data_IF_391204648219
#
_entry.id   IF_391204648219
#
_cell.length_a   1.000
_cell.length_b   1.000
_cell.length_c   1.000
_cell.angle_alpha   90.00
_cell.angle_beta   90.00
_cell.angle_gamma   90.00
#
_symmetry.space_group_name_H-M   'P 1'
#
loop_
_entity.id
_entity.type
_entity.pdbx_description
1 polymer ?
#
# COMPACT_ATOMS: atom_id res chain seq x y z
N UNK A 1 -16.19 23.07 14.34
CA UNK A 1 -16.78 21.38 13.82
C UNK A 1 -16.39 20.12 14.26
N UNK A 2 -16.62 19.62 15.56
CA UNK A 2 -15.45 18.60 15.85
C UNK A 2 -16.06 17.10 15.11
N UNK A 3 -15.38 16.95 14.11
CA UNK A 3 -15.75 15.43 13.11
C UNK A 3 -16.01 14.34 14.17
N UNK A 4 -17.27 13.06 14.77
CA UNK A 4 -16.87 11.92 15.08
C UNK A 4 -16.56 11.28 15.00
N UNK A 5 -15.35 10.97 15.69
CA UNK A 5 -14.26 9.62 16.29
C UNK A 5 -15.34 8.63 15.72
N UNK A 6 -14.57 8.07 14.97
CA UNK A 6 -15.06 6.62 14.83
C UNK A 6 -15.13 5.84 16.14
N UNK A 7 -15.62 5.18 16.27
CA UNK A 7 -15.00 4.21 17.51
C UNK A 7 -13.97 3.24 17.06
N UNK A 8 -13.06 3.06 17.54
CA UNK A 8 -11.71 2.23 17.47
C UNK A 8 -12.32 1.19 18.06
N UNK A 9 -12.24 0.03 17.23
CA UNK A 9 -13.21 -1.45 17.71
C UNK A 9 -11.73 -2.14 18.04
N UNK A 10 -11.48 -1.88 19.28
CA UNK A 10 -10.40 -2.60 20.22
C UNK A 10 -10.86 -4.35 20.60
N UNK A 11 -9.99 -5.15 20.38
CA UNK A 11 -10.61 -6.58 21.18
C UNK A 11 -9.77 -7.61 20.08
N UNK A 12 -10.45 -8.73 20.41
CA UNK A 12 -9.85 -10.30 19.60
C UNK A 12 -11.05 -9.86 18.42
N UNK A 13 -10.39 -9.30 17.58
CA UNK A 13 -11.20 -9.18 16.50
C UNK A 13 -10.70 -10.05 14.79
N UNK A 14 -11.47 -10.79 14.56
CA UNK A 14 -11.35 -11.44 13.11
C UNK A 14 -10.52 -10.50 11.81
N UNK A 15 -9.04 -10.24 11.47
CA UNK A 15 -8.60 -9.97 10.71
C UNK A 15 -9.75 -10.14 9.27
N UNK A 16 -10.05 -11.07 9.10
CA UNK A 16 -10.90 -11.47 7.64
C UNK A 16 -12.64 -11.15 7.82
N UNK A 17 -13.01 -11.13 8.79
CA UNK A 17 -14.11 -11.37 9.13
C UNK A 17 -14.67 -10.08 9.95
N UNK A 18 -13.90 -9.73 10.89
CA UNK A 18 -14.04 -8.17 11.27
C UNK A 18 -15.00 -8.67 12.69
N UNK A 19 -15.51 -10.37 13.14
CA UNK A 19 -15.69 -10.96 14.47
C UNK A 19 -15.33 -10.50 15.31
N UNK A 20 -15.66 -10.31 17.01
CA UNK A 20 -15.30 -10.52 17.89
C UNK A 20 -15.00 -11.65 18.17
N UNK A 21 -14.80 -12.00 18.75
CA UNK A 21 -14.34 -12.95 19.31
C UNK A 21 -13.73 -13.62 20.97
N UNK A 22 -13.79 -12.58 21.56
CA UNK A 22 -13.57 -11.86 22.93
C UNK A 22 -12.54 -12.39 23.73
N UNK A 23 -11.79 -14.02 23.67
CA UNK A 23 -10.52 -14.11 23.77
C UNK A 23 -9.91 -14.82 22.69
N UNK A 24 -8.53 -14.65 22.50
CA UNK A 24 -7.63 -15.15 21.82
C UNK A 24 -7.62 -16.42 21.54
N UNK A 25 -7.86 -17.58 22.11
CA UNK A 25 -8.50 -18.92 21.87
C UNK A 25 -9.54 -19.06 20.70
N UNK A 26 -10.35 -18.25 21.27
CA UNK A 26 -11.47 -18.35 19.93
C UNK A 26 -11.19 -17.73 18.84
N UNK A 27 -10.69 -16.53 18.80
CA UNK A 27 -9.76 -15.98 17.57
C UNK A 27 -9.41 -16.72 16.67
N UNK A 28 -8.19 -17.53 17.26
CA UNK A 28 -7.35 -18.40 16.91
C UNK A 28 -8.21 -19.75 15.94
N UNK A 29 -8.99 -20.52 17.41
CA UNK A 29 -9.82 -21.20 16.45
C UNK A 29 -11.06 -21.27 15.40
N UNK A 30 -11.49 -19.98 15.20
CA UNK A 30 -12.57 -19.73 13.95
C UNK A 30 -11.43 -19.27 13.06
N UNK A 31 -10.48 -18.74 13.28
CA UNK A 31 -9.20 -18.38 11.95
C UNK A 31 -8.97 -19.59 11.46
N UNK A 32 -8.55 -20.81 11.93
CA UNK A 32 -8.18 -21.71 11.65
C UNK A 32 -9.61 -22.81 10.83
N UNK A 33 -11.11 -22.69 11.53
CA UNK A 33 -11.47 -23.60 11.05
C UNK A 33 -12.28 -22.82 10.07
N UNK A 34 -12.74 -21.64 9.73
CA UNK A 34 -13.19 -21.03 8.94
C UNK A 34 -12.77 -19.88 7.84
N UNK A 35 -11.28 -19.61 8.04
CA UNK A 35 -10.33 -19.16 7.06
C UNK A 35 -9.47 -19.90 6.43
N UNK A 36 -9.01 -20.70 7.02
CA UNK A 36 -7.86 -21.59 6.90
C UNK A 36 -7.89 -22.73 5.31
N UNK A 37 -9.52 -22.65 4.95
CA UNK A 37 -9.55 -23.40 4.03
C UNK A 37 -9.57 -23.09 2.19
N UNK A 38 -8.34 -21.86 2.26
CA UNK A 38 -8.05 -21.03 1.42
C UNK A 38 -6.31 -21.64 0.80
N UNK A 39 -5.80 -23.03 0.90
CA UNK A 39 -4.99 -23.44 0.12
C UNK A 39 -5.13 -24.47 -0.60
N UNK A 40 -4.36 -24.87 -2.01
CA UNK A 40 -5.00 -25.45 -3.08
C UNK A 40 -3.89 -26.75 -2.34
N UNK A 41 -4.53 -28.21 -2.38
CA UNK A 41 -3.82 -29.53 -1.95
C UNK A 41 -2.82 -30.34 -0.93
N UNK A 42 -3.63 -31.29 -0.52
CA UNK A 42 -2.69 -32.51 0.02
C UNK A 42 -2.91 -32.44 1.29
N UNK A 43 -3.45 -33.01 2.13
CA UNK A 43 -3.99 -34.62 2.39
C UNK A 43 -5.34 -34.82 3.30
N UNK A 44 -6.09 -35.44 2.70
CA UNK A 44 -7.25 -36.08 3.31
C UNK A 44 -7.65 -36.73 4.66
N UNK A 45 -8.24 -36.69 5.56
CA UNK A 45 -8.66 -37.90 6.46
C UNK A 45 -9.04 -37.57 7.59
N UNK A 46 -9.92 -37.99 8.29
CA UNK A 46 -10.24 -37.77 9.99
C UNK A 46 -10.92 -36.32 10.27
N UNK A 47 -11.38 -35.95 10.58
CA UNK A 47 -12.56 -36.46 11.22
C UNK A 47 -14.18 -36.01 10.35
N UNK A 48 -15.04 -37.18 9.63
CA UNK A 48 -16.15 -37.04 9.11
C UNK A 48 -16.76 -37.67 9.96
N UNK A 49 -17.55 -37.68 11.26
CA UNK A 49 -18.45 -38.05 12.04
C UNK A 49 -19.41 -37.04 12.53
N UNK A 50 -21.29 -36.99 11.80
CA UNK A 50 -22.24 -36.74 13.18
C UNK A 50 -22.04 -34.67 12.87
N UNK A 51 -23.41 -34.93 11.33
CA UNK A 51 -24.02 -33.85 10.98
C UNK A 51 -25.14 -33.97 11.58
N UNK A 52 -25.45 -33.20 12.73
CA UNK A 52 -26.83 -32.90 13.16
C UNK A 52 -27.22 -31.59 13.50
N UNK A 53 -28.75 -31.21 13.27
CA UNK A 53 -28.96 -29.56 13.47
C UNK A 53 -29.52 -29.53 14.78
N UNK A 54 -29.07 -27.97 15.70
CA UNK A 54 -29.57 -27.80 16.41
C UNK A 54 -29.67 -26.39 16.34
N UNK A 55 -30.83 -25.76 15.48
CA UNK A 55 -31.29 -24.45 15.71
C UNK A 55 -31.37 -23.93 17.51
N UNK A 56 -31.38 -23.16 17.67
CA UNK A 56 -31.83 -22.26 18.93
C UNK A 56 -31.87 -23.12 20.37
N UNK A 57 -30.90 -22.37 20.88
CA UNK A 57 -30.80 -22.46 22.34
C UNK A 57 -29.40 -21.68 22.33
N UNK A 58 -29.98 -20.16 22.67
CA UNK A 58 -29.87 -19.42 23.71
C UNK A 58 -30.58 -20.41 25.12
N UNK A 59 -29.33 -20.40 26.59
CA UNK A 59 -30.11 -20.90 27.57
C UNK A 59 -29.30 -22.28 28.13
N UNK A 60 -28.18 -22.25 28.23
CA UNK A 60 -27.65 -23.17 29.50
C UNK A 60 -26.35 -22.82 30.06
N UNK A 61 -26.61 -21.84 30.76
CA UNK A 61 -24.79 -21.75 31.72
C UNK A 61 -25.29 -23.54 32.70
N UNK A 62 -24.33 -24.52 32.36
CA UNK A 62 -24.43 -25.09 34.27
C UNK A 62 -22.77 -25.91 33.99
N UNK A 63 -21.93 -25.18 34.26
CA UNK A 63 -20.83 -25.90 34.95
C UNK A 63 -19.91 -26.97 33.83
N UNK A 64 -18.87 -26.36 33.77
CA UNK A 64 -17.24 -27.29 33.87
C UNK A 64 -16.51 -27.11 34.60
N UNK A 65 -15.93 -27.80 35.34
CA UNK A 65 -15.17 -28.06 36.83
C UNK A 65 -14.31 -26.77 36.62
N UNK A 66 -13.89 -26.04 37.58
CA UNK A 66 -12.86 -25.27 37.71
C UNK A 66 -11.72 -25.98 38.31
N UNK A 67 -10.59 -26.25 36.83
CA UNK A 67 -9.83 -26.38 37.33
C UNK A 67 -8.44 -26.34 36.06
N UNK A 68 -7.81 -25.03 36.73
CA UNK A 68 -6.63 -24.91 35.79
C UNK A 68 -6.77 -23.58 34.25
N UNK A 69 -7.33 -23.07 34.87
CA UNK A 69 -7.33 -21.60 34.14
C UNK A 69 -5.97 -20.53 34.80
N UNK A 70 -4.71 -21.22 34.04
CA UNK A 70 -3.78 -20.28 34.39
C UNK A 70 -3.97 -18.70 34.16
N UNK A 71 -4.41 -18.40 35.51
CA UNK A 71 -5.12 -16.55 35.51
C UNK A 71 -3.95 -15.87 35.38
N UNK A 72 -3.85 -15.47 34.40
CA UNK A 72 -2.99 -14.44 33.54
C UNK A 72 -3.39 -12.72 34.75
N UNK A 73 -4.30 -12.79 34.85
CA UNK A 73 -4.65 -11.82 36.08
C UNK A 73 -3.80 -12.17 37.47
N UNK A 74 -3.66 -13.43 37.74
CA UNK A 74 -3.04 -13.49 39.54
C UNK A 74 -1.39 -12.85 39.40
N UNK A 75 -0.75 -12.39 38.04
CA UNK A 75 0.75 -11.83 38.16
C UNK A 75 0.15 -10.34 38.31
N UNK A 76 -0.96 -9.21 38.56
CA UNK A 76 -1.10 -7.86 38.86
C UNK A 76 -1.61 -8.16 40.32
N UNK A 77 -2.41 -9.10 40.77
CA UNK A 77 -2.95 -8.96 42.66
C UNK A 77 -2.12 -9.36 43.57
N UNK A 78 -0.60 -9.25 43.15
CA UNK A 78 0.20 -9.68 44.77
C UNK A 78 0.71 -8.35 44.75
N UNK A 79 -0.32 -7.62 45.49
CA UNK A 79 0.67 -6.40 46.03
C UNK A 79 -0.10 -5.65 47.03
N UNK A 80 -0.05 -6.47 48.14
CA UNK A 80 -0.98 -6.10 49.29
C UNK A 80 0.21 -5.68 50.54
N UNK A 81 1.84 -5.53 49.77
CA UNK A 81 1.89 -4.58 51.50
C UNK A 81 3.33 -4.14 50.69
N UNK A 82 3.65 -3.48 49.84
CA UNK A 82 5.06 -2.60 49.80
C UNK A 82 4.64 -0.97 49.88
N UNK A 83 4.78 -0.45 51.10
CA UNK A 83 4.34 0.72 51.00
C UNK A 83 6.06 1.33 50.24
N UNK A 84 6.46 0.91 49.44
CA UNK A 84 7.76 1.42 48.82
C UNK A 84 7.31 1.87 47.32
N UNK A 85 6.14 2.10 46.98
CA UNK A 85 5.52 3.06 45.59
C UNK A 85 6.31 4.61 45.68
N UNK A 86 7.99 4.22 45.59
CA UNK A 86 8.25 5.09 44.98
C UNK A 86 7.98 5.93 43.96
N UNK A 87 7.53 7.40 43.72
CA UNK A 87 7.28 8.07 42.77
C UNK A 87 7.90 7.46 41.47
N UNK A 88 7.85 6.77 40.20
CA UNK A 88 8.90 6.42 39.07
C UNK A 88 8.84 8.03 38.62
N UNK A 89 10.70 8.09 38.55
CA UNK A 89 10.87 9.19 37.94
C UNK A 89 10.34 9.38 36.40
N UNK A 90 10.41 10.17 35.83
CA UNK A 90 10.26 9.92 34.50
C UNK A 90 11.13 10.20 33.88
N UNK A 91 11.43 8.99 32.68
CA UNK A 91 12.81 8.40 32.18
C UNK A 91 12.97 9.43 31.01
N UNK A 92 14.14 8.63 30.28
CA UNK A 92 14.71 9.26 29.16
C UNK A 92 13.47 9.84 28.18
N UNK A 93 14.02 10.93 27.68
CA UNK A 93 12.81 11.32 26.31
C UNK A 93 13.75 11.90 25.59
N UNK A 94 13.96 11.10 24.41
CA UNK A 94 14.05 11.31 22.78
C UNK A 94 13.20 11.97 22.19
N UNK A 95 13.65 12.97 21.11
CA UNK A 95 12.88 13.70 20.26
C UNK A 95 13.42 12.75 18.75
N UNK A 96 12.82 12.15 18.33
CA UNK A 96 13.15 12.10 16.38
C UNK A 96 12.41 13.07 15.49
N UNK A 97 11.88 13.93 15.99
CA UNK A 97 11.48 14.60 15.28
C UNK A 97 12.08 15.42 14.00
N UNK A 98 13.07 15.82 14.21
CA UNK A 98 14.05 16.71 13.28
C UNK A 98 14.65 15.90 12.17
N UNK A 99 15.21 14.84 12.78
CA UNK A 99 15.99 12.93 12.14
C UNK A 99 14.34 13.40 10.88
N UNK A 100 13.08 12.97 11.32
CA UNK A 100 11.87 12.85 10.88
C UNK A 100 11.65 13.83 9.38
N UNK A 101 11.64 15.03 10.46
CA UNK A 101 11.39 16.48 9.33
C UNK A 101 12.57 16.32 8.31
N UNK A 102 13.99 15.75 8.49
CA UNK A 102 14.89 16.01 7.66
C UNK A 102 14.78 14.85 6.28
N UNK A 103 14.34 14.10 6.64
CA UNK A 103 13.99 12.61 5.56
C UNK A 103 12.76 12.70 4.98
N UNK A 104 11.78 13.47 5.31
CA UNK A 104 10.74 13.95 5.30
C UNK A 104 10.95 15.09 4.20
N UNK A 105 11.20 15.92 4.19
CA UNK A 105 11.72 17.10 3.46
C UNK A 105 13.01 16.57 2.13
N UNK A 106 13.72 15.92 2.55
CA UNK A 106 14.43 15.16 1.37
C UNK A 106 13.58 14.23 0.02
N UNK A 107 12.69 13.95 1.22
CA UNK A 107 11.57 13.00 -0.28
C UNK A 107 10.82 14.03 -0.97
N UNK A 108 10.22 15.18 -0.03
CA UNK A 108 9.70 16.33 -0.42
C UNK A 108 10.45 16.91 -1.70
N UNK A 109 11.82 17.09 -1.39
CA UNK A 109 12.26 18.19 -2.58
C UNK A 109 12.68 17.20 -3.59
N UNK A 110 13.13 16.07 -3.67
CA UNK A 110 13.19 14.77 -4.48
C UNK A 110 11.57 15.06 -5.80
N UNK A 111 10.84 14.86 -5.26
CA UNK A 111 9.23 14.66 -5.82
C UNK A 111 8.66 16.26 -6.37
N UNK A 112 9.61 17.01 -5.66
CA UNK A 112 9.56 18.14 -6.33
C UNK A 112 9.86 18.42 -7.48
N UNK A 113 11.44 18.34 -7.51
CA UNK A 113 12.22 18.60 -8.37
C UNK A 113 12.09 17.71 -9.86
N UNK A 114 12.09 16.54 -9.80
CA UNK A 114 11.28 15.70 -10.40
C UNK A 114 9.76 16.28 -11.11
N UNK A 115 8.86 16.71 -10.48
CA UNK A 115 7.70 17.63 -10.71
C UNK A 115 7.75 18.82 -11.18
N UNK A 116 8.79 19.72 -11.26
CA UNK A 116 8.99 20.91 -11.79
C UNK A 116 9.51 20.80 -13.22
N UNK A 117 10.62 19.66 -12.82
CA UNK A 117 11.37 19.33 -14.58
C UNK A 117 10.14 18.58 -15.68
N UNK A 118 9.22 18.14 -15.40
CA UNK A 118 8.23 17.45 -15.73
C UNK A 118 7.28 18.86 -16.70
N UNK A 119 6.89 19.89 -15.85
CA UNK A 119 6.29 20.82 -15.52
C UNK A 119 6.82 21.89 -17.19
N UNK A 120 8.14 22.06 -16.49
CA UNK A 120 8.55 23.14 -17.52
C UNK A 120 8.87 22.07 -18.61
N UNK A 121 8.66 20.66 -19.06
CA UNK A 121 9.46 20.24 -20.28
C UNK A 121 7.80 20.23 -20.70
N UNK A 122 6.90 19.99 -20.36
CA UNK A 122 5.48 19.98 -21.19
C UNK A 122 5.39 21.25 -21.22
N UNK A 123 5.63 22.60 -20.79
CA UNK A 123 5.12 23.91 -21.23
C UNK A 123 6.45 23.80 -22.35
N UNK A 124 7.69 23.87 -22.71
CA UNK A 124 8.21 23.66 -23.45
C UNK A 124 7.84 22.71 -24.96
N UNK A 125 7.07 22.04 -24.29
CA UNK A 125 6.64 20.64 -25.96
C UNK A 125 5.41 21.57 -26.61
N UNK A 126 5.03 22.43 -25.33
CA UNK A 126 3.11 23.00 -25.90
C UNK A 126 3.83 24.09 -26.81
N UNK A 127 4.38 24.57 -26.60
CA UNK A 127 4.68 26.13 -26.82
C UNK A 127 5.49 25.97 -28.10
N UNK A 128 6.03 25.03 -28.40
CA UNK A 128 6.25 24.71 -29.91
C UNK A 128 5.14 24.32 -30.79
N UNK A 129 4.25 23.02 -30.41
CA UNK A 129 3.01 23.30 -30.83
C UNK A 129 1.98 24.26 -31.54
N UNK A 130 2.92 25.88 -30.89
CA UNK A 130 1.75 26.68 -30.93
C UNK A 130 2.99 27.66 -32.34
N UNK A 131 4.50 27.65 -31.88
CA UNK A 131 4.94 28.54 -32.91
C UNK A 131 5.65 27.56 -34.39
N UNK A 132 5.06 26.10 -34.36
CA UNK A 132 5.53 25.34 -35.63
C UNK A 132 4.27 25.56 -36.89
N UNK A 133 4.93 26.12 -38.05
CA UNK A 133 3.27 26.34 -39.33
C UNK A 133 2.88 24.76 -39.07
N UNK A 134 1.98 24.34 -39.31
CA UNK A 134 0.95 23.54 -39.42
C UNK A 134 1.68 22.34 -40.61
N UNK A 135 2.28 23.21 -41.44
CA UNK A 135 2.94 22.52 -42.38
C UNK A 135 4.63 22.15 -42.03
N UNK A 136 5.14 22.53 -41.45
CA UNK A 136 6.48 22.42 -41.17
C UNK A 136 6.94 20.53 -40.95
N UNK A 137 8.15 20.83 -41.65
CA UNK A 137 9.00 19.45 -41.80
C UNK A 137 8.92 18.33 -40.68
N UNK A 138 8.63 17.60 -40.10
CA UNK A 138 8.00 16.04 -39.66
C UNK A 138 9.46 16.14 -38.78
N UNK A 139 10.58 16.25 -39.31
CA UNK A 139 12.14 16.36 -39.28
C UNK A 139 12.77 17.34 -38.38
N UNK A 140 12.37 18.74 -38.46
CA UNK A 140 12.66 19.48 -37.43
C UNK A 140 11.58 19.47 -36.22
N UNK A 141 10.63 19.29 -36.17
CA UNK A 141 9.65 19.13 -34.91
C UNK A 141 10.44 17.93 -34.37
N UNK A 142 10.79 16.97 -34.78
CA UNK A 142 11.55 15.41 -33.74
C UNK A 142 12.43 16.08 -33.29
N UNK A 143 13.43 16.91 -34.06
CA UNK A 143 15.07 17.30 -33.62
C UNK A 143 14.63 18.25 -32.56
N UNK A 144 13.79 19.04 -32.18
CA UNK A 144 13.63 19.54 -31.17
C UNK A 144 12.80 19.02 -30.25
N UNK A 145 11.98 18.55 -30.28
CA UNK A 145 11.61 17.53 -29.21
C UNK A 145 12.80 16.53 -28.38
N UNK A 146 13.63 16.21 -29.04
CA UNK A 146 15.05 15.80 -28.79
C UNK A 146 15.77 16.60 -28.37
N UNK A 147 15.84 18.01 -28.83
CA UNK A 147 16.85 18.72 -28.23
C UNK A 147 15.97 19.13 -26.56
N UNK A 148 14.99 19.03 -26.39
CA UNK A 148 13.94 19.41 -25.01
C UNK A 148 14.14 18.49 -23.69
N UNK A 149 14.68 16.98 -24.88
CA UNK A 149 14.29 15.71 -23.34
C UNK A 149 15.46 14.70 -24.35
N UNK A 150 16.48 13.92 -23.83
CA UNK A 150 17.42 13.59 -24.35
C UNK A 150 16.12 11.91 -24.37
N UNK A 151 16.42 11.45 -25.69
CA UNK A 151 15.65 10.14 -25.85
C UNK A 151 16.36 8.87 -25.42
N UNK A 152 15.98 8.09 -24.59
CA UNK A 152 17.04 6.89 -24.18
C UNK A 152 16.93 6.03 -25.57
N UNK A 153 18.48 5.90 -25.86
CA UNK A 153 18.96 4.58 -27.18
C UNK A 153 18.59 3.61 -27.05
N UNK A 154 17.35 2.61 -28.00
CA UNK A 154 16.93 1.70 -28.05
C UNK A 154 17.55 0.63 -27.04
N UNK A 155 19.05 0.58 -28.01
CA UNK A 155 19.99 -0.80 -27.55
C UNK A 155 19.85 -1.18 -26.58
N UNK A 156 20.00 0.13 -25.45
CA UNK A 156 20.16 0.00 -24.12
C UNK A 156 18.84 -0.30 -23.09
N UNK A 157 17.80 -0.43 -24.03
CA UNK A 157 16.14 -1.03 -23.67
C UNK A 157 15.98 -2.09 -24.16
N UNK A 158 15.77 -2.98 -23.00
CA UNK A 158 15.14 -4.59 -23.53
C UNK A 158 13.96 -4.75 -22.90
N UNK A 159 13.74 -4.19 -21.75
CA UNK A 159 12.56 -4.36 -21.52
C UNK A 159 11.54 -3.13 -21.08
N UNK A 160 10.13 -2.95 -21.24
CA UNK A 160 9.33 -1.27 -20.80
C UNK A 160 9.50 -1.29 -19.43
N UNK A 161 10.07 -0.41 -18.92
CA UNK A 161 9.92 -0.11 -17.27
C UNK A 161 9.02 0.13 -16.45
N UNK A 162 7.64 0.37 -17.69
CA UNK A 162 6.02 0.69 -17.11
C UNK A 162 5.74 -0.87 -16.77
N UNK A 163 5.78 -1.97 -17.82
CA UNK A 163 5.02 -2.97 -17.27
C UNK A 163 6.07 -4.27 -17.21
N UNK A 164 7.31 -4.09 -17.36
CA UNK A 164 8.60 -5.27 -17.69
C UNK A 164 8.42 -6.25 -18.12
N UNK A 165 7.70 -6.10 -19.81
CA UNK A 165 7.66 -6.73 -20.78
C UNK A 165 8.57 -6.22 -21.60
N UNK A 166 9.34 -7.31 -22.64
CA UNK A 166 10.69 -7.19 -23.52
C UNK A 166 9.59 -6.93 -24.96
N UNK A 167 10.54 -6.43 -25.68
CA UNK A 167 10.03 -5.56 -26.57
C UNK A 167 10.01 -6.82 -27.90
N UNK A 168 9.91 -6.87 -28.77
CA UNK A 168 9.68 -8.06 -29.64
C UNK A 168 9.17 -7.66 -31.36
N UNK A 169 8.84 -7.60 -32.25
CA UNK A 169 8.26 -7.64 -33.62
C UNK A 169 6.97 -7.28 -33.01
N UNK A 170 6.48 -7.52 -33.10
CA UNK A 170 5.00 -7.00 -32.38
C UNK A 170 4.79 -6.10 -31.06
N UNK A 171 5.92 -5.88 -30.29
CA UNK A 171 6.05 -5.20 -29.08
C UNK A 171 6.70 -4.44 -29.18
N UNK A 172 6.46 -3.12 -30.15
CA UNK A 172 7.56 -2.11 -30.89
C UNK A 172 8.19 -1.09 -29.23
N UNK A 173 9.10 -0.40 -29.86
CA UNK A 173 9.70 0.97 -28.85
C UNK A 173 8.98 2.06 -29.27
N UNK A 174 8.75 2.53 -28.19
CA UNK A 174 8.10 3.82 -28.45
C UNK A 174 8.59 5.07 -27.54
N UNK A 175 9.13 6.64 -27.78
CA UNK A 175 9.50 7.46 -26.74
C UNK A 175 8.91 8.34 -26.56
N UNK A 176 8.81 8.07 -24.93
CA UNK A 176 7.80 9.12 -24.12
C UNK A 176 8.64 10.99 -24.73
N UNK A 177 7.88 11.57 -24.76
CA UNK A 177 8.36 13.13 -25.46
C UNK A 177 8.72 13.45 -24.29
N UNK A 178 7.76 13.47 -23.16
CA UNK A 178 7.83 14.46 -21.53
C UNK A 178 9.12 13.52 -20.87
N UNK A 179 9.43 12.89 -20.77
CA UNK A 179 10.60 11.91 -20.19
C UNK A 179 11.51 10.87 -20.71
N UNK A 180 11.35 11.11 -22.31
CA UNK A 180 12.66 10.60 -22.88
C UNK A 180 12.22 8.72 -23.20
N UNK A 181 12.25 8.46 -21.85
CA UNK A 181 11.81 6.65 -21.67
C UNK A 181 11.57 6.05 -23.33
N UNK A 182 11.96 5.20 -23.59
CA UNK A 182 11.51 3.86 -24.00
C UNK A 182 10.15 2.86 -23.48
N UNK A 183 9.14 2.91 -23.96
CA UNK A 183 8.12 2.38 -23.44
C UNK A 183 7.28 1.85 -24.88
N UNK A 184 6.57 0.56 -24.14
CA UNK A 184 5.58 0.05 -25.11
C UNK A 184 4.15 0.48 -25.65
N UNK A 185 3.68 0.25 -26.83
CA UNK A 185 2.28 1.20 -27.77
C UNK A 185 1.21 0.90 -26.18
N UNK A 186 1.08 -0.08 -25.36
CA UNK A 186 -0.12 -0.44 -24.49
C UNK A 186 0.15 0.49 -22.86
N UNK A 187 1.65 1.34 -22.76
CA UNK A 187 1.99 1.88 -21.75
C UNK A 187 1.81 3.31 -22.40
N UNK A 188 2.01 3.45 -23.65
CA UNK A 188 2.13 4.88 -23.84
C UNK A 188 0.89 5.61 -23.80
N UNK A 189 0.83 6.59 -22.79
CA UNK A 189 -0.77 7.13 -23.01
C UNK A 189 -0.21 8.82 -24.19
N UNK A 190 -1.43 9.41 -24.43
CA UNK A 190 -1.29 10.26 -24.89
C UNK A 190 -1.80 11.20 -24.32
N UNK A 191 -1.67 12.42 -23.92
CA UNK A 191 -1.95 13.75 -23.52
C UNK A 191 -2.29 14.94 -24.47
N UNK A 192 -3.80 14.67 -24.63
CA UNK A 192 -3.65 16.37 -25.58
C UNK A 192 -3.53 17.65 -25.33
N UNK A 193 -3.21 18.55 -26.43
CA UNK A 193 -2.45 19.55 -26.36
C UNK A 193 -3.28 20.17 -25.53
N UNK A 194 -4.85 20.71 -25.59
CA UNK A 194 -5.85 20.98 -25.06
C UNK A 194 -5.82 20.82 -23.64
N UNK A 195 -5.84 19.37 -23.10
CA UNK A 195 -5.88 19.11 -21.87
C UNK A 195 -3.96 19.75 -21.05
N UNK A 196 -3.15 19.46 -21.91
CA UNK A 196 -2.05 19.65 -21.20
C UNK A 196 -1.93 21.21 -20.94
N UNK A 197 -2.40 22.11 -21.40
CA UNK A 197 -2.52 23.75 -21.41
C UNK A 197 -3.36 23.98 -19.92
N UNK A 198 -4.04 23.25 -19.76
CA UNK A 198 -4.90 23.26 -18.15
C UNK A 198 -4.04 22.85 -17.18
N UNK A 199 -3.07 22.03 -17.45
CA UNK A 199 -1.78 22.09 -16.00
C UNK A 199 -1.19 23.07 -15.31
#
# INVERSE_FOLDING_TARGET
>A
MLQAVGDVREGFICPQCHQDMSTMEMLQVHFQDIHMKQSPSTVKGLFSFAKQKIKSVQDNFTNIPNEQTNNYAQYFSSDQNDSSSKPQQIGYIRSYTDRFKKERKAQHDQISIETTRLLLRIEKLISTGENIPKNANTKERRKYEQDIVEWIDDTKVTLCPSCAKSFSLSRRKHHCRLDGFVICDPCSRFLLFSKARKI
#
